data_IF_830543171125
#
_entry.id   IF_830543171125
#
_cell.length_a   1.000
_cell.length_b   1.000
_cell.length_c   1.000
_cell.angle_alpha   90.00
_cell.angle_beta   90.00
_cell.angle_gamma   90.00
#
_symmetry.space_group_name_H-M   'P 1'
#
loop_
_entity.id
_entity.type
_entity.pdbx_description
1 polymer ?
#
# COMPACT_ATOMS: atom_id res chain seq x y z
N UNK A 1 -44.56 -46.92 16.64
CA UNK A 1 -44.46 -45.42 16.96
C UNK A 1 -43.14 -44.80 16.64
N UNK A 2 -42.59 -43.64 16.61
CA UNK A 2 -43.21 -42.72 16.23
C UNK A 2 -42.69 -41.25 16.38
N UNK A 3 -42.44 -40.12 15.91
CA UNK A 3 -41.89 -39.48 15.51
C UNK A 3 -41.23 -37.97 16.05
N UNK A 4 -39.58 -37.37 15.86
CA UNK A 4 -39.22 -36.50 16.38
C UNK A 4 -38.01 -35.66 16.24
N UNK A 5 -38.15 -35.10 15.06
CA UNK A 5 -37.90 -33.39 14.79
C UNK A 5 -36.34 -33.34 15.06
N UNK A 6 -35.66 -32.90 13.83
CA UNK A 6 -34.88 -31.63 13.90
C UNK A 6 -34.39 -30.90 14.72
N UNK A 7 -33.26 -30.53 14.56
CA UNK A 7 -32.63 -28.74 13.80
C UNK A 7 -31.91 -28.65 14.77
N UNK A 8 -30.54 -28.19 14.23
CA UNK A 8 -29.19 -27.30 14.03
C UNK A 8 -28.27 -28.09 15.36
N UNK A 9 -27.56 -26.91 14.86
CA UNK A 9 -25.84 -26.74 16.36
C UNK A 9 -24.82 -27.39 16.27
N UNK A 10 -23.85 -27.90 15.37
CA UNK A 10 -22.94 -26.45 15.48
C UNK A 10 -22.17 -26.41 14.25
N UNK A 11 -22.08 -25.58 13.02
CA UNK A 11 -21.26 -25.47 12.56
C UNK A 11 -20.87 -23.88 13.30
N UNK A 12 -19.76 -24.24 14.09
CA UNK A 12 -18.56 -23.21 14.46
C UNK A 12 -17.11 -23.48 13.57
N UNK A 13 -17.43 -22.63 12.44
CA UNK A 13 -16.47 -21.66 11.96
C UNK A 13 -15.59 -21.32 12.89
N UNK A 14 -14.39 -22.17 12.47
CA UNK A 14 -13.37 -21.30 13.44
C UNK A 14 -12.10 -20.94 11.86
N UNK A 15 -12.32 -20.00 11.49
CA UNK A 15 -11.90 -19.05 10.38
C UNK A 15 -10.78 -17.76 10.93
N UNK A 16 -10.45 -17.86 11.99
CA UNK A 16 -9.43 -17.22 12.92
C UNK A 16 -8.08 -17.49 12.82
N UNK A 17 -8.16 -16.77 11.13
CA UNK A 17 -6.80 -16.60 10.84
C UNK A 17 -6.39 -15.52 10.24
N UNK A 18 -6.75 -14.70 11.05
CA UNK A 18 -6.50 -12.90 11.08
C UNK A 18 -5.13 -12.48 11.21
N UNK A 19 -3.74 -13.79 11.04
CA UNK A 19 -2.81 -13.48 11.72
C UNK A 19 -2.24 -12.04 10.87
N UNK A 20 -1.98 -11.12 11.49
CA UNK A 20 -0.72 -10.20 10.75
C UNK A 20 0.50 -10.82 10.53
N UNK A 21 0.37 -10.97 9.39
CA UNK A 21 2.20 -11.46 9.09
C UNK A 21 2.66 -10.24 9.01
N UNK A 22 3.62 -10.40 10.14
CA UNK A 22 4.67 -9.40 10.21
C UNK A 22 5.82 -9.71 9.07
N UNK A 23 5.34 -9.16 7.77
CA UNK A 23 5.67 -9.24 6.50
C UNK A 23 7.22 -8.27 7.20
N UNK A 24 8.46 -9.39 7.24
CA UNK A 24 9.91 -8.35 7.40
C UNK A 24 9.91 -7.69 6.50
N UNK A 25 9.89 -6.64 6.64
CA UNK A 25 9.65 -5.27 5.48
C UNK A 25 11.13 -5.65 4.75
N UNK A 26 11.04 -6.20 3.38
CA UNK A 26 11.84 -6.49 2.71
C UNK A 26 12.24 -5.60 1.67
N UNK A 27 11.06 -4.68 1.91
CA UNK A 27 11.29 -3.51 0.49
C UNK A 27 12.31 -2.81 0.97
N UNK A 28 12.57 -1.35 0.21
CA UNK A 28 13.56 -0.52 0.25
C UNK A 28 12.98 0.70 1.40
N UNK A 29 13.93 1.39 2.34
CA UNK A 29 13.40 2.34 2.79
C UNK A 29 13.13 3.80 2.57
N UNK A 30 11.37 4.44 2.65
CA UNK A 30 11.74 5.29 2.51
C UNK A 30 11.10 6.41 3.38
N UNK A 31 11.34 7.68 2.77
CA UNK A 31 10.94 8.67 3.99
C UNK A 31 9.30 8.84 3.43
N UNK A 32 8.32 8.70 4.42
CA UNK A 32 6.85 8.81 4.59
C UNK A 32 6.49 9.73 5.95
N UNK A 33 5.34 10.05 6.20
CA UNK A 33 4.44 10.65 6.88
C UNK A 33 2.80 10.63 7.17
N UNK A 34 2.20 10.57 7.75
CA UNK A 34 1.19 10.77 7.86
C UNK A 34 0.91 12.14 7.16
N UNK A 35 -0.85 12.48 6.89
CA UNK A 35 -1.28 13.59 6.14
C UNK A 35 -0.62 14.42 6.88
N UNK A 36 -1.54 14.14 8.23
CA UNK A 36 -1.30 15.47 8.90
C UNK A 36 0.38 15.93 9.76
N UNK A 37 1.00 14.96 9.52
CA UNK A 37 2.26 14.99 10.49
C UNK A 37 3.44 16.10 9.66
N UNK A 38 3.95 16.59 10.56
CA UNK A 38 4.96 17.72 10.18
C UNK A 38 6.07 17.47 9.47
N UNK A 39 6.38 16.06 9.85
CA UNK A 39 7.82 15.54 9.80
C UNK A 39 8.12 14.54 8.93
N UNK A 40 8.58 14.09 7.93
CA UNK A 40 8.79 12.88 7.32
C UNK A 40 10.21 11.69 7.91
N UNK A 41 9.70 10.65 7.99
CA UNK A 41 10.65 9.56 9.15
C UNK A 41 10.42 8.71 8.07
N UNK A 42 11.96 8.02 7.82
CA UNK A 42 12.22 6.92 7.18
C UNK A 42 11.73 5.20 7.76
N UNK A 43 10.90 5.45 8.08
CA UNK A 43 9.56 3.95 8.07
C UNK A 43 8.72 3.77 7.37
N UNK A 44 8.78 3.62 6.08
CA UNK A 44 8.11 3.21 5.06
C UNK A 44 8.80 2.34 4.32
N UNK A 45 8.40 1.12 3.59
CA UNK A 45 8.91 0.71 2.86
C UNK A 45 8.38 0.54 1.44
N UNK A 46 9.18 0.13 0.08
CA UNK A 46 8.55 0.13 -1.08
C UNK A 46 9.64 -1.07 -1.60
N UNK A 47 8.27 -1.90 -2.48
CA UNK A 47 8.78 -3.09 -3.69
C UNK A 47 8.40 -2.52 -4.80
N UNK A 48 9.36 -2.64 -5.94
CA UNK A 48 8.90 -2.61 -7.21
C UNK A 48 8.79 -3.98 -8.36
N UNK A 49 7.53 -3.85 -9.05
CA UNK A 49 7.41 -5.22 -9.84
C UNK A 49 7.08 -4.42 -11.38
N UNK A 50 7.69 -5.19 -11.85
CA UNK A 50 7.48 -4.73 -13.57
C UNK A 50 6.14 -5.16 -14.43
N UNK A 51 5.59 -4.60 -14.71
CA UNK A 51 4.19 -5.08 -15.66
C UNK A 51 3.90 -4.12 -16.70
N UNK A 52 3.17 -5.22 -17.60
CA UNK A 52 3.06 -4.30 -19.22
C UNK A 52 2.95 -2.80 -19.43
N UNK A 53 2.00 -1.89 -18.06
CA UNK A 53 1.78 -0.89 -18.34
C UNK A 53 2.42 0.20 -17.24
N UNK A 54 3.44 -0.53 -16.63
CA UNK A 54 4.32 0.39 -16.37
C UNK A 54 5.37 -0.12 -15.13
N UNK A 55 6.04 0.27 -14.35
CA UNK A 55 6.26 0.04 -13.00
C UNK A 55 5.47 0.26 -11.83
N UNK A 56 5.07 -0.88 -10.99
CA UNK A 56 3.86 -1.01 -9.85
C UNK A 56 5.10 -0.72 -8.78
N UNK A 57 5.03 0.42 -7.58
CA UNK A 57 5.36 0.45 -6.22
C UNK A 57 4.38 0.01 -5.43
N UNK A 58 4.62 -1.00 -4.62
CA UNK A 58 3.91 -1.55 -3.00
C UNK A 58 4.74 -0.66 -2.53
N UNK A 59 4.08 0.22 -1.68
CA UNK A 59 4.44 1.11 -0.63
C UNK A 59 3.65 0.66 0.54
N UNK A 60 4.43 -0.05 1.81
CA UNK A 60 3.93 -0.32 3.22
C UNK A 60 4.18 0.97 4.25
N UNK A 61 2.99 1.29 4.84
CA UNK A 61 3.38 1.79 5.96
C UNK A 61 3.48 1.18 7.21
N UNK A 62 3.52 2.11 8.22
CA UNK A 62 4.34 1.78 9.53
C UNK A 62 3.18 0.45 10.06
N UNK A 63 1.84 0.68 10.01
CA UNK A 63 0.64 -0.06 10.14
C UNK A 63 0.64 -1.34 9.85
N UNK A 64 0.98 -2.02 8.88
CA UNK A 64 0.87 -3.31 8.05
C UNK A 64 0.49 -2.74 6.66
N UNK A 65 -0.55 -1.27 6.26
CA UNK A 65 -1.32 -1.09 5.23
C UNK A 65 -0.22 -1.14 4.47
N UNK A 66 -0.68 -1.05 2.73
CA UNK A 66 -0.19 -0.98 1.37
C UNK A 66 -0.99 -0.44 0.80
N UNK A 67 -0.13 0.33 -0.12
CA UNK A 67 -0.86 0.95 -1.11
C UNK A 67 0.00 0.65 -2.75
N UNK A 68 -0.74 0.19 -3.62
CA UNK A 68 -0.39 -0.05 -4.95
C UNK A 68 -0.10 1.15 -6.03
N UNK A 69 1.10 2.00 -6.79
CA UNK A 69 1.11 2.88 -7.22
C UNK A 69 1.75 2.52 -8.41
N UNK A 70 1.01 2.78 -9.51
CA UNK A 70 1.79 2.43 -11.10
C UNK A 70 2.32 4.02 -11.26
N UNK A 71 3.65 3.60 -11.88
CA UNK A 71 4.74 4.97 -12.34
C UNK A 71 4.21 4.56 -13.54
N UNK A 72 3.69 5.16 -14.73
CA UNK A 72 3.35 5.32 -16.25
C UNK A 72 4.46 6.07 -16.54
N UNK A 73 4.81 5.40 -17.93
CA UNK A 73 5.77 5.84 -19.00
C UNK A 73 5.39 6.76 -19.64
N UNK A 74 4.13 7.37 -19.82
CA UNK A 74 3.71 8.54 -20.55
C UNK A 74 3.89 9.89 -20.24
N UNK A 75 4.42 10.09 -19.05
CA UNK A 75 4.87 11.16 -18.48
C UNK A 75 3.73 11.56 -17.29
N UNK A 76 3.04 11.12 -16.97
CA UNK A 76 1.85 11.53 -15.76
C UNK A 76 2.21 11.37 -14.36
N UNK A 77 3.58 10.62 -14.36
CA UNK A 77 4.62 10.56 -13.15
C UNK A 77 3.54 9.22 -12.27
N UNK A 78 2.75 9.41 -11.16
CA UNK A 78 2.78 8.12 -10.18
C UNK A 78 0.78 8.43 -10.48
N UNK A 79 0.00 7.21 -10.61
CA UNK A 79 -1.40 6.86 -10.24
C UNK A 79 -1.50 6.03 -9.51
N UNK A 80 -2.91 5.83 -9.27
CA UNK A 80 -3.36 4.84 -8.29
C UNK A 80 -3.42 3.80 -9.25
N UNK A 81 -2.67 2.12 -9.12
CA UNK A 81 -2.94 1.21 -9.50
C UNK A 81 -4.33 0.55 -9.32
N UNK A 82 -4.74 -0.18 -10.40
CA UNK A 82 -6.09 -0.99 -10.39
C UNK A 82 -7.32 -0.75 -9.11
N UNK A 83 -7.69 0.78 -9.63
CA UNK A 83 -8.59 1.26 -8.97
C UNK A 83 -8.31 1.56 -7.41
N UNK A 84 -7.21 1.62 -6.95
CA UNK A 84 -7.17 2.23 -5.79
C UNK A 84 -7.35 3.41 -5.58
N UNK A 85 -6.96 3.64 -3.91
CA UNK A 85 -7.37 4.96 -3.79
C UNK A 85 -7.09 6.08 -4.49
N UNK A 86 -7.19 7.26 -4.94
CA UNK A 86 -6.70 7.80 -5.57
C UNK A 86 -5.44 8.98 -5.14
N UNK A 87 -4.68 9.31 -6.01
CA UNK A 87 -3.44 9.45 -5.52
C UNK A 87 -3.10 11.22 -5.84
N UNK A 88 -2.98 12.23 -4.97
CA UNK A 88 -2.22 13.19 -5.65
C UNK A 88 -0.81 13.17 -5.11
N UNK A 89 -0.29 13.82 -6.56
CA UNK A 89 1.26 13.83 -6.54
C UNK A 89 1.68 15.59 -6.75
N UNK A 90 2.78 16.30 -5.55
CA UNK A 90 3.39 17.02 -5.46
C UNK A 90 4.98 17.31 -5.68
N UNK A 91 5.16 18.05 -6.50
CA UNK A 91 7.11 17.92 -6.06
C UNK A 91 7.85 18.25 -4.58
N UNK A 92 8.32 17.51 -4.13
CA UNK A 92 8.82 17.41 -3.01
C UNK A 92 10.22 19.02 -2.53
N UNK A 93 10.16 18.86 -1.28
CA UNK A 93 11.17 20.35 -1.12
C UNK A 93 12.44 19.44 -1.20
N UNK A 94 12.99 17.89 -1.11
CA UNK A 94 14.13 17.21 -1.53
C UNK A 94 14.06 17.39 -2.96
N UNK A 95 15.60 17.71 -3.29
CA UNK A 95 15.68 17.57 -4.87
C UNK A 95 15.70 16.20 -5.30
N UNK A 96 15.12 15.79 -6.62
CA UNK A 96 14.50 14.59 -7.26
C UNK A 96 13.83 14.00 -6.58
N UNK A 97 12.41 14.48 -5.71
CA UNK A 97 11.26 13.66 -5.24
C UNK A 97 10.40 14.50 -5.86
N UNK A 98 9.60 13.54 -5.02
CA UNK A 98 8.18 13.67 -5.02
C UNK A 98 7.28 13.10 -4.26
N UNK A 99 6.11 14.20 -3.61
CA UNK A 99 5.48 13.80 -2.90
C UNK A 99 3.81 12.95 -3.30
N UNK A 100 3.66 11.61 -3.04
CA UNK A 100 2.51 10.74 -3.30
C UNK A 100 1.69 11.16 -2.07
N UNK A 101 0.75 11.51 -2.06
CA UNK A 101 -0.42 11.46 -1.02
C UNK A 101 -1.29 9.89 -1.22
N UNK A 102 -1.65 9.04 -0.68
CA UNK A 102 -2.52 8.38 -0.78
C UNK A 102 -3.31 8.05 0.75
N UNK A 103 -4.57 8.31 0.85
CA UNK A 103 -5.07 8.20 2.34
C UNK A 103 -5.11 8.93 2.98
N UNK A 104 -4.47 8.47 4.03
CA UNK A 104 -3.86 9.26 5.22
C UNK A 104 -2.26 9.12 5.11
N UNK A 105 -1.46 8.67 4.22
CA UNK A 105 -0.25 8.76 3.84
C UNK A 105 0.27 9.35 2.95
N UNK A 106 1.35 10.09 2.93
CA UNK A 106 2.04 10.78 2.25
C UNK A 106 3.42 10.25 1.73
N UNK A 107 4.01 9.21 0.56
CA UNK A 107 5.50 8.88 0.33
C UNK A 107 6.18 9.65 -0.52
N UNK A 108 7.48 9.87 -0.03
CA UNK A 108 8.21 10.69 -0.43
C UNK A 108 9.08 9.55 -1.92
N UNK A 109 8.88 9.67 -2.86
CA UNK A 109 9.33 8.93 -4.24
C UNK A 109 10.70 9.73 -4.88
N UNK A 110 11.23 8.69 -5.27
CA UNK A 110 11.89 9.38 -6.30
C UNK A 110 11.83 9.66 -7.46
N UNK A 111 11.63 10.97 -8.28
CA UNK A 111 10.76 11.68 -9.20
C UNK A 111 11.45 11.30 -10.63
N UNK A 112 12.48 9.99 -10.50
CA UNK A 112 13.38 9.46 -11.95
C UNK A 112 13.05 8.06 -11.46
N UNK A 113 12.42 6.69 -11.58
CA UNK A 113 12.46 5.55 -12.11
C UNK A 113 13.96 5.45 -12.34
N UNK A 114 15.10 5.16 -12.10
CA UNK A 114 16.21 4.46 -12.86
C UNK A 114 15.25 3.54 -13.58
N UNK A 115 16.11 3.43 -14.97
CA UNK A 115 15.92 2.34 -16.19
C UNK A 115 15.39 1.08 -15.02
#
# INVERSE_FOLDING_TARGET
MGVGKSLGLAALLLLAACGSAKDDATGDPIDCRLADAPRFERICTIDRVDSPDGRVIVARGPDGGFRRLLIVKDGRGVIAADGAVPVTVRPSDEPGHIEVAAGEMVYRLPAKVAP
#
